data_IF_620788280005
#
_entry.id   IF_620788280005
#
_cell.length_a   1.000
_cell.length_b   1.000
_cell.length_c   1.000
_cell.angle_alpha   90.00
_cell.angle_beta   90.00
_cell.angle_gamma   90.00
#
_symmetry.space_group_name_H-M   'P 1'
#
loop_
_entity.id
_entity.type
_entity.pdbx_description
1 polymer ?
#
# COMPACT_ATOMS: atom_id res chain seq x y z
N UNK A 1 17.40 3.71 2.17
CA UNK A 1 16.59 4.28 2.59
C UNK A 1 16.71 5.98 2.27
N UNK A 2 15.69 6.46 1.88
CA UNK A 2 16.52 8.27 1.96
C UNK A 2 15.08 9.17 2.60
N UNK A 3 15.34 9.63 3.58
CA UNK A 3 14.73 10.27 4.53
C UNK A 3 13.31 9.82 5.13
N UNK A 4 13.38 7.90 5.89
CA UNK A 4 12.43 8.04 6.37
C UNK A 4 10.95 7.62 5.76
N UNK A 5 11.31 7.57 4.19
CA UNK A 5 9.59 7.25 3.82
C UNK A 5 9.58 5.72 3.01
N UNK A 6 8.78 4.91 3.26
CA UNK A 6 9.10 3.63 2.59
C UNK A 6 8.30 3.99 1.49
N UNK A 7 8.29 3.82 0.39
CA UNK A 7 7.27 3.89 -0.94
C UNK A 7 7.36 2.03 -1.76
N UNK A 8 6.30 1.44 -1.53
CA UNK A 8 5.46 0.52 -2.11
C UNK A 8 4.58 0.59 -3.81
N UNK A 9 5.81 -0.43 -4.72
CA UNK A 9 5.09 0.38 -5.63
C UNK A 9 4.27 -1.35 -6.21
N UNK A 10 2.86 -0.58 -7.00
CA UNK A 10 1.86 -1.82 -7.11
C UNK A 10 1.94 -2.06 -8.63
N UNK A 11 1.30 -3.11 -9.06
CA UNK A 11 1.46 -3.59 -10.32
C UNK A 11 0.67 -2.73 -11.34
N UNK A 12 1.92 -2.63 -12.22
CA UNK A 12 1.21 -1.57 -13.46
C UNK A 12 -0.36 -1.67 -14.33
N UNK A 13 -0.63 -2.91 -13.44
CA UNK A 13 -1.94 -3.86 -14.56
C UNK A 13 -3.36 -3.51 -13.58
N UNK A 14 -3.07 -2.33 -14.05
CA UNK A 14 -5.00 -2.12 -13.31
C UNK A 14 -6.13 -2.68 -13.44
N UNK A 15 -5.85 -3.91 -14.30
CA UNK A 15 -6.94 -4.64 -14.62
C UNK A 15 -6.50 -6.07 -14.07
N UNK A 16 -5.36 -6.15 -13.35
CA UNK A 16 -4.80 -7.57 -12.65
C UNK A 16 -6.50 -7.78 -11.56
N UNK A 17 -6.54 -9.22 -11.47
CA UNK A 17 -7.31 -9.02 -10.17
C UNK A 17 -7.04 -9.08 -8.84
N UNK A 18 -5.65 -8.60 -8.85
CA UNK A 18 -5.18 -7.89 -7.42
C UNK A 18 -5.73 -6.75 -7.23
N UNK A 19 -6.25 -5.82 -7.97
CA UNK A 19 -6.98 -4.46 -7.55
C UNK A 19 -8.61 -4.65 -7.34
N UNK A 20 -9.39 -5.75 -7.83
CA UNK A 20 -10.16 -5.86 -7.71
C UNK A 20 -10.37 -7.14 -6.41
N UNK A 21 -9.84 -7.51 -5.93
CA UNK A 21 -9.11 -8.43 -4.80
C UNK A 21 -9.91 -7.99 -3.34
N UNK A 22 -10.50 -8.97 -2.40
CA UNK A 22 -10.85 -8.41 -0.97
C UNK A 22 -9.57 -7.95 -0.47
N UNK A 23 -8.67 -9.03 -0.61
CA UNK A 23 -6.87 -8.30 -0.21
C UNK A 23 -6.67 -6.62 -0.44
N UNK A 24 -7.28 -6.45 -1.46
CA UNK A 24 -6.67 -4.76 -1.51
C UNK A 24 -7.78 -3.93 -1.30
N UNK A 25 -9.22 -4.34 -1.50
CA UNK A 25 -9.95 -3.39 -0.63
C UNK A 25 -9.85 -3.62 0.82
N UNK A 26 -9.50 -4.26 1.55
CA UNK A 26 -9.05 -3.89 2.79
C UNK A 26 -7.58 -3.32 3.00
N UNK A 27 -6.80 -3.28 2.16
CA UNK A 27 -5.57 -2.19 2.49
C UNK A 27 -6.23 -0.55 2.23
N UNK A 28 -7.02 -0.69 0.99
CA UNK A 28 -7.63 0.41 0.65
C UNK A 28 -8.07 1.31 1.83
N UNK A 29 -8.95 0.58 2.73
CA UNK A 29 -9.71 0.66 4.20
C UNK A 29 -9.19 1.00 5.25
N UNK A 30 -7.59 0.34 5.14
CA UNK A 30 -6.27 0.09 6.02
C UNK A 30 -6.25 1.60 5.99
N UNK A 31 -5.56 1.97 4.74
CA UNK A 31 -5.31 3.24 4.49
C UNK A 31 -6.28 4.74 4.80
N UNK A 32 -7.33 4.03 4.25
CA UNK A 32 -7.87 5.71 4.96
C UNK A 32 -8.19 5.91 6.79
N UNK A 33 -8.19 4.56 7.18
CA UNK A 33 -8.36 4.78 8.80
C UNK A 33 -6.81 5.08 9.32
N UNK A 34 -5.87 5.00 8.72
CA UNK A 34 -4.53 5.08 9.37
C UNK A 34 -3.50 6.24 8.03
N UNK A 35 -4.42 7.15 7.83
CA UNK A 35 -4.06 7.99 6.47
C UNK A 35 -2.75 9.11 7.42
N UNK A 36 -2.86 9.54 9.04
CA UNK A 36 -1.72 9.68 8.99
C UNK A 36 -0.18 9.34 8.74
N UNK A 37 -0.01 8.20 8.85
CA UNK A 37 1.04 6.74 8.99
C UNK A 37 1.43 6.58 7.13
N UNK A 38 0.47 6.41 6.65
CA UNK A 38 0.23 6.13 4.97
C UNK A 38 -0.82 6.77 4.16
N UNK A 39 -0.51 6.78 2.57
CA UNK A 39 -1.62 7.76 1.75
C UNK A 39 -0.79 6.69 0.56
N UNK A 40 -1.98 6.67 -0.14
CA UNK A 40 -1.89 5.66 -1.49
C UNK A 40 -2.13 6.72 -2.58
N UNK A 41 -1.45 6.73 -3.63
CA UNK A 41 -1.59 7.95 -4.76
C UNK A 41 -1.18 7.19 -5.79
N UNK A 42 -1.52 7.63 -6.79
CA UNK A 42 -2.15 7.58 -8.45
C UNK A 42 -0.74 8.19 -9.10
N UNK A 43 0.09 7.86 -9.73
CA UNK A 43 1.03 8.38 -10.36
C UNK A 43 0.97 7.89 -11.59
N UNK A 44 1.00 8.83 -12.72
CA UNK A 44 1.19 8.25 -14.13
C UNK A 44 2.46 8.08 -14.24
N UNK A 45 2.98 6.95 -15.01
CA UNK A 45 4.24 6.57 -15.79
C UNK A 45 4.19 6.65 -17.16
N UNK A 46 5.51 6.46 -18.00
CA UNK A 46 5.05 6.62 -19.25
C UNK A 46 4.90 4.60 -19.55
N UNK A 47 5.19 4.06 -18.87
CA UNK A 47 4.37 2.69 -18.70
C UNK A 47 2.90 2.56 -18.57
N UNK A 48 2.43 3.57 -17.90
CA UNK A 48 1.10 3.57 -17.68
C UNK A 48 0.91 3.98 -16.12
N UNK A 49 -0.75 3.76 -15.83
CA UNK A 49 -0.64 4.19 -14.24
C UNK A 49 -0.14 3.75 -12.96
N UNK A 50 0.65 4.05 -12.18
CA UNK A 50 1.23 3.30 -10.72
C UNK A 50 0.61 3.79 -9.83
N UNK A 51 -0.11 2.42 -9.10
CA UNK A 51 -0.32 3.10 -7.90
C UNK A 51 0.82 2.77 -6.73
N UNK A 52 1.22 4.13 -5.89
CA UNK A 52 1.93 4.11 -4.69
C UNK A 52 1.55 3.94 -3.38
N UNK A 53 2.06 3.30 -3.20
CA UNK A 53 1.60 3.12 -1.63
C UNK A 53 2.80 4.15 -0.43
N UNK A 54 3.19 5.11 -0.05
CA UNK A 54 3.47 5.74 0.49
C UNK A 54 3.25 5.89 2.14
N UNK A 55 4.65 4.92 2.92
CA UNK A 55 4.46 5.46 4.38
C UNK A 55 5.11 6.19 5.02
N UNK A 56 4.77 7.00 5.87
CA UNK A 56 5.22 8.16 6.36
C UNK A 56 5.33 8.28 7.79
N UNK A 57 6.92 8.29 8.02
CA UNK A 57 7.06 7.91 9.11
C UNK A 57 6.77 6.56 10.08
N UNK A 58 6.91 6.05 9.06
CA UNK A 58 6.94 4.03 9.48
C UNK A 58 8.58 4.02 9.80
N UNK A 59 8.71 4.33 11.09
CA UNK A 59 10.36 3.97 11.71
C UNK A 59 10.40 1.97 11.59
N UNK A 60 9.67 1.35 11.15
CA UNK A 60 9.70 0.02 11.19
C UNK A 60 8.64 -0.53 10.19
N UNK A 61 9.36 -1.50 9.56
CA UNK A 61 8.78 -2.66 8.69
C UNK A 61 7.89 -3.54 9.67
N UNK A 62 7.88 -3.71 11.05
CA UNK A 62 7.60 -4.30 11.77
C UNK A 62 5.76 -3.42 11.79
N UNK A 63 5.85 -2.76 12.07
CA UNK A 63 3.99 -2.31 11.67
C UNK A 63 3.63 -2.69 10.61
N UNK A 64 3.96 -2.07 9.25
CA UNK A 64 3.67 -2.50 8.06
C UNK A 64 3.41 -4.55 8.29
N UNK A 65 4.30 -5.08 8.58
CA UNK A 65 4.25 -6.61 9.05
C UNK A 65 2.94 -6.66 9.58
N UNK A 66 2.59 -6.43 11.16
CA UNK A 66 1.73 -6.14 11.47
C UNK A 66 -0.06 -6.24 10.98
N UNK A 67 -0.01 -5.00 10.33
CA UNK A 67 -1.10 -5.20 9.13
C UNK A 67 -1.30 -6.05 8.04
N UNK A 68 0.04 -6.20 7.53
CA UNK A 68 -0.07 -7.38 6.68
C UNK A 68 -0.80 -8.90 7.28
N UNK A 69 -0.09 -9.26 8.43
CA UNK A 69 -0.44 -10.13 8.98
C UNK A 69 -1.80 -9.86 9.80
N UNK A 70 -2.66 -9.14 10.21
CA UNK A 70 -4.05 -8.76 9.95
C UNK A 70 -4.89 -8.81 9.03
N UNK A 71 -4.57 -7.75 8.37
CA UNK A 71 -5.33 -8.18 6.29
C UNK A 71 -4.80 -9.79 6.27
N UNK A 72 -4.12 -10.59 6.46
CA UNK A 72 -3.98 -11.97 5.76
C UNK A 72 -4.88 -12.80 6.54
N UNK A 73 -5.41 -12.78 7.87
CA UNK A 73 -6.21 -13.77 8.54
C UNK A 73 -5.28 -14.39 9.06
N UNK A 74 -4.72 -14.84 10.18
CA UNK A 74 -4.31 -16.08 10.87
C UNK A 74 -5.63 -16.87 10.56
N UNK A 75 -4.77 -17.83 9.72
CA UNK A 75 -5.33 -19.05 9.63
C UNK A 75 -6.25 -19.94 10.62
#
# INVERSE_FOLDING_TARGET
MKKGKMIGYFVTNQQSDYYTSKRFKQMIDFVQKNSSICVMKEKQTPAGLRLLLTFDNVKTTRRALELMELLGGKS
#
